data_IF_496223460406
#
_entry.id   IF_496223460406
#
_cell.length_a   1.000
_cell.length_b   1.000
_cell.length_c   1.000
_cell.angle_alpha   90.00
_cell.angle_beta   90.00
_cell.angle_gamma   90.00
#
_symmetry.space_group_name_H-M   'P 1'
#
loop_
_entity.id
_entity.type
_entity.pdbx_description
1 polymer ?
#
# COMPACT_ATOMS: atom_id res chain seq x y z
N UNK A 1 18.76 3.47 -32.37
CA UNK A 1 18.10 3.32 -30.71
C UNK A 1 17.56 4.20 -30.37
N UNK A 2 16.01 4.14 -30.58
CA UNK A 2 15.43 5.43 -29.58
C UNK A 2 15.77 5.37 -27.89
N UNK A 3 16.14 5.92 -26.84
CA UNK A 3 16.34 6.25 -25.94
C UNK A 3 14.14 5.61 -25.39
N UNK A 4 14.17 4.24 -25.13
CA UNK A 4 13.29 4.39 -24.34
C UNK A 4 12.74 5.16 -22.63
N UNK A 5 12.04 6.07 -23.04
CA UNK A 5 11.90 7.28 -22.01
C UNK A 5 11.45 6.25 -20.86
N UNK A 6 12.13 6.34 -20.04
CA UNK A 6 11.86 5.32 -18.54
C UNK A 6 11.58 6.52 -17.76
N UNK A 7 10.48 6.90 -17.30
CA UNK A 7 9.82 7.77 -16.20
C UNK A 7 10.10 7.19 -15.36
N UNK A 8 10.74 7.37 -13.83
CA UNK A 8 11.09 6.98 -13.16
C UNK A 8 10.04 7.85 -11.84
N UNK A 9 9.14 7.12 -11.36
CA UNK A 9 8.26 7.35 -10.10
C UNK A 9 9.47 7.11 -8.68
N UNK A 10 8.93 7.70 -7.82
CA UNK A 10 9.86 7.69 -6.56
C UNK A 10 8.66 7.12 -5.75
N UNK A 11 7.70 7.23 -5.83
CA UNK A 11 6.84 7.10 -4.61
C UNK A 11 5.23 6.11 -5.81
N UNK A 12 5.15 5.13 -4.97
CA UNK A 12 3.71 4.36 -5.29
C UNK A 12 2.75 4.27 -4.36
N UNK A 13 1.62 4.50 -4.66
CA UNK A 13 0.60 3.73 -3.80
C UNK A 13 -0.27 3.21 -3.74
N UNK A 14 0.16 1.92 -3.18
CA UNK A 14 -0.69 0.70 -2.87
C UNK A 14 -2.09 0.58 -1.83
N UNK A 15 -3.39 0.26 -2.90
CA UNK A 15 -4.43 0.75 -2.18
C UNK A 15 -5.00 -1.28 -2.45
N UNK A 16 -5.79 -1.36 -1.68
CA UNK A 16 -6.43 -2.82 -1.02
C UNK A 16 -7.68 -2.54 -0.49
N UNK A 17 -8.45 -2.73 -1.29
CA UNK A 17 -10.03 -2.57 -1.57
C UNK A 17 -10.87 -3.50 -0.05
N UNK A 18 -11.76 -3.06 0.21
CA UNK A 18 -13.21 -3.85 1.27
C UNK A 18 -13.86 -4.88 0.69
N UNK A 19 -14.60 -5.90 0.81
CA UNK A 19 -15.16 -6.81 0.55
C UNK A 19 -16.35 -6.36 -0.37
N UNK A 20 -16.42 -6.45 -1.54
CA UNK A 20 -17.78 -6.19 -2.64
C UNK A 20 -17.42 -5.05 -3.37
N UNK A 21 -16.29 -4.29 -3.05
CA UNK A 21 -15.98 -3.52 -3.65
C UNK A 21 -15.41 -3.95 -5.08
N UNK A 22 -15.86 -2.95 -6.27
CA UNK A 22 -15.79 -3.22 -7.58
C UNK A 22 -13.96 -2.99 -7.85
N UNK A 23 -13.27 -4.07 -8.59
CA UNK A 23 -11.74 -3.96 -8.90
C UNK A 23 -11.41 -2.07 -9.54
N UNK A 24 -10.87 -1.26 -9.04
CA UNK A 24 -10.76 -0.22 -9.17
C UNK A 24 -9.98 0.39 -7.49
N UNK A 25 -9.59 1.72 -7.37
CA UNK A 25 -9.14 2.14 -6.35
C UNK A 25 -10.21 2.22 -5.35
N UNK A 26 -9.79 1.49 -3.91
CA UNK A 26 -11.21 1.51 -2.72
C UNK A 26 -11.77 2.84 -2.57
N UNK A 27 -13.19 2.70 -2.52
CA UNK A 27 -13.97 3.75 -2.35
C UNK A 27 -13.64 4.55 -1.20
N UNK A 28 -12.82 4.00 -0.09
CA UNK A 28 -12.75 4.52 0.84
C UNK A 28 -11.17 5.77 0.55
N UNK A 29 -10.15 5.45 -0.21
CA UNK A 29 -9.36 6.31 -0.57
C UNK A 29 -9.08 7.05 -1.57
N UNK A 30 -10.48 6.48 -2.94
CA UNK A 30 -10.59 7.45 -3.46
C UNK A 30 -9.88 9.35 -3.69
N UNK A 31 -10.51 9.85 -3.08
CA UNK A 31 -10.25 11.28 -3.00
C UNK A 31 -9.13 11.46 -2.23
N UNK A 32 -8.49 10.83 -1.53
CA UNK A 32 -7.22 11.29 -0.56
C UNK A 32 -5.90 10.91 -2.31
N UNK A 33 -5.70 9.56 -2.47
CA UNK A 33 -5.16 9.37 -3.58
C UNK A 33 -5.22 10.21 -4.92
N UNK A 34 -6.71 10.50 -4.88
CA UNK A 34 -6.47 11.48 -6.53
C UNK A 34 -5.97 12.61 -6.02
N UNK A 35 -5.85 13.18 -4.91
CA UNK A 35 -5.04 14.37 -4.18
C UNK A 35 -3.76 14.37 -4.34
N UNK A 36 -3.11 12.83 -3.77
CA UNK A 36 -1.64 12.51 -4.06
C UNK A 36 -1.16 12.73 -5.07
N UNK A 37 -1.52 12.24 -6.03
CA UNK A 37 -1.51 11.89 -7.97
C UNK A 37 -1.23 13.24 -8.14
N UNK A 38 -2.49 14.32 -7.73
CA UNK A 38 -2.43 15.42 -8.05
C UNK A 38 -1.33 16.60 -7.96
N UNK A 39 -0.64 16.31 -7.01
CA UNK A 39 0.13 17.17 -6.04
C UNK A 39 1.56 16.66 -6.38
N UNK A 40 1.73 15.88 -7.25
CA UNK A 40 2.96 14.88 -7.45
C UNK A 40 3.03 14.51 -8.71
N UNK A 41 3.96 14.66 -9.51
CA UNK A 41 4.32 14.02 -11.03
C UNK A 41 4.75 13.02 -10.73
N UNK A 42 5.71 12.70 -9.59
CA UNK A 42 6.92 11.70 -9.54
C UNK A 42 5.98 10.54 -8.62
N UNK A 43 4.57 10.88 -8.66
CA UNK A 43 3.66 9.71 -8.02
C UNK A 43 3.05 8.91 -8.89
N UNK A 44 2.80 7.52 -8.71
CA UNK A 44 1.66 6.25 -9.00
C UNK A 44 0.97 5.52 -8.19
N UNK A 45 -0.08 5.32 -8.71
CA UNK A 45 -0.95 4.47 -7.66
C UNK A 45 -0.93 2.83 -8.40
N UNK A 46 -1.52 2.10 -7.86
CA UNK A 46 -1.61 0.83 -8.02
C UNK A 46 -3.02 0.04 -6.89
N UNK A 47 -3.57 -0.34 -7.51
CA UNK A 47 -5.11 -0.67 -7.07
C UNK A 47 -4.94 -2.47 -7.26
N UNK A 48 -4.71 -3.17 -6.07
CA UNK A 48 -4.07 -4.69 -5.91
C UNK A 48 -5.53 -5.45 -6.73
N UNK A 49 -5.04 -6.00 -7.47
CA UNK A 49 -5.76 -6.83 -8.63
C UNK A 49 -6.32 -8.53 -7.48
N UNK A 50 -7.33 -8.40 -6.93
CA UNK A 50 -7.83 -9.58 -5.77
C UNK A 50 -9.53 -9.82 -6.10
N UNK A 51 -10.02 -11.20 -5.73
CA UNK A 51 -11.89 -10.96 -5.98
C UNK A 51 -12.83 -9.85 -4.79
N UNK A 52 -11.84 -9.56 -3.68
CA UNK A 52 -12.74 -9.16 -2.45
C UNK A 52 -14.06 -9.29 -2.35
N UNK A 53 -13.96 -11.24 -2.05
CA UNK A 53 -15.18 -11.67 -1.87
C UNK A 53 -15.34 -11.46 -0.57
N UNK A 54 -16.80 -11.80 -0.58
CA UNK A 54 -16.90 -11.87 1.40
C UNK A 54 -16.52 -13.24 2.35
N UNK A 55 -16.10 -13.95 1.62
CA UNK A 55 -15.39 -15.34 1.80
C UNK A 55 -13.95 -14.64 2.67
N UNK A 56 -13.14 -13.84 2.86
CA UNK A 56 -12.39 -13.04 3.62
C UNK A 56 -11.08 -14.12 2.93
N UNK A 57 -11.10 -14.65 1.55
CA UNK A 57 -9.90 -15.04 0.99
C UNK A 57 -8.61 -13.75 0.47
N UNK A 58 -8.33 -13.33 1.31
CA UNK A 58 -7.12 -12.16 0.83
C UNK A 58 -5.59 -12.66 0.04
N UNK A 59 -5.21 -14.25 0.16
CA UNK A 59 -4.14 -14.93 -0.39
C UNK A 59 -3.45 -14.54 -1.81
N UNK A 60 -4.46 -14.46 -3.13
CA UNK A 60 -4.09 -14.03 -3.97
C UNK A 60 -3.72 -12.16 -4.23
N UNK A 61 -3.92 -11.39 -3.32
CA UNK A 61 -3.68 -10.06 -3.36
C UNK A 61 -2.68 -9.65 -2.46
N UNK A 62 -2.38 -10.88 -1.41
CA UNK A 62 -1.09 -11.08 -0.60
C UNK A 62 -0.08 -10.88 -1.83
N UNK A 63 -0.28 -12.12 -2.36
CA UNK A 63 0.64 -12.53 -3.32
C UNK A 63 0.95 -11.16 -4.37
N UNK A 64 0.06 -10.67 -4.80
CA UNK A 64 0.00 -9.60 -6.00
C UNK A 64 0.74 -8.34 -5.27
N UNK A 65 0.41 -7.72 -3.89
CA UNK A 65 1.21 -6.60 -3.44
C UNK A 65 2.77 -6.93 -3.22
N UNK A 66 3.07 -8.30 -2.96
CA UNK A 66 4.77 -8.78 -2.52
C UNK A 66 5.18 -9.02 -3.87
N UNK A 67 4.76 -9.29 -5.05
CA UNK A 67 5.16 -9.15 -5.80
C UNK A 67 5.36 -7.84 -7.03
N UNK A 68 4.38 -7.03 -7.02
CA UNK A 68 4.39 -5.85 -6.87
C UNK A 68 5.34 -5.02 -6.59
N UNK A 69 5.63 -4.73 -5.47
CA UNK A 69 6.62 -4.50 -4.56
C UNK A 69 8.29 -4.95 -4.68
N UNK A 70 8.55 -5.86 -4.96
CA UNK A 70 9.69 -6.32 -5.43
C UNK A 70 9.95 -6.38 -6.86
N UNK A 71 9.04 -6.37 -7.90
CA UNK A 71 9.34 -5.85 -8.91
C UNK A 71 9.22 -4.28 -9.33
N UNK A 72 8.67 -3.38 -8.57
CA UNK A 72 8.92 -2.37 -8.58
C UNK A 72 10.63 -1.86 -8.15
N UNK A 73 10.94 -2.72 -6.91
CA UNK A 73 12.27 -2.17 -6.33
C UNK A 73 13.32 -2.56 -7.56
N UNK A 74 12.70 -3.89 -8.35
CA UNK A 74 14.12 -4.38 -9.51
C UNK A 74 14.37 -3.23 -10.38
N UNK A 75 12.84 -2.46 -11.05
CA UNK A 75 13.11 -1.92 -11.59
C UNK A 75 13.89 -0.35 -11.06
N UNK A 76 13.28 0.12 -9.79
CA UNK A 76 13.05 1.44 -9.49
C UNK A 76 13.96 1.15 -7.99
N UNK A 77 15.52 1.40 -7.62
CA UNK A 77 16.05 0.58 -6.41
C UNK A 77 15.48 1.78 -5.44
N UNK A 78 15.21 2.62 -5.90
CA UNK A 78 14.63 3.72 -4.75
C UNK A 78 13.33 4.27 -4.35
N UNK A 79 12.36 3.09 -5.26
CA UNK A 79 11.11 3.27 -5.31
C UNK A 79 10.49 3.58 -3.10
N UNK A 80 9.61 4.34 -3.34
CA UNK A 80 8.95 4.24 -2.03
C UNK A 80 7.39 3.91 -1.95
N UNK A 81 7.13 3.16 -1.15
CA UNK A 81 5.46 2.54 -1.28
C UNK A 81 4.66 3.15 -0.07
N UNK A 82 3.40 3.49 -0.06
CA UNK A 82 2.39 4.04 0.35
C UNK A 82 1.45 3.15 0.26
N UNK A 83 1.33 2.03 1.86
CA UNK A 83 -0.10 1.24 1.43
C UNK A 83 -1.06 1.66 1.95
N UNK A 84 -2.41 1.25 1.81
CA UNK A 84 -3.82 2.12 1.93
C UNK A 84 -4.77 0.46 2.25
N UNK A 85 -5.29 -0.20 3.15
CA UNK A 85 -6.21 -1.24 2.81
C UNK A 85 -7.21 -0.64 4.14
N UNK A 86 -8.61 -1.29 2.94
CA UNK A 86 -9.52 -1.06 3.61
C UNK A 86 -10.44 -2.52 4.10
N UNK A 87 -11.31 -2.53 5.75
CA UNK A 87 -11.67 -3.61 6.02
C UNK A 87 -10.72 -5.05 5.58
N UNK A 88 -11.26 -5.79 4.25
CA UNK A 88 -10.54 -7.22 3.85
C UNK A 88 -9.32 -6.58 3.56
N UNK A 89 -9.15 -5.14 3.03
CA UNK A 89 -7.95 -4.68 2.10
C UNK A 89 -7.18 -4.31 3.26
N UNK A 90 -7.41 -4.67 4.79
CA UNK A 90 -6.60 -4.01 6.13
C UNK A 90 -5.72 -5.43 6.45
N UNK A 91 -6.39 -6.31 6.54
CA UNK A 91 -6.01 -7.84 6.53
C UNK A 91 -5.13 -8.61 5.15
N UNK A 92 -5.32 -7.59 3.65
CA UNK A 92 -4.34 -8.25 2.80
C UNK A 92 -3.13 -7.41 3.41
N UNK A 93 -2.98 -6.06 3.46
CA UNK A 93 -2.36 -5.65 3.93
C UNK A 93 -1.07 -5.68 4.88
N UNK A 94 -1.64 -5.81 5.96
CA UNK A 94 -1.33 -6.88 7.22
C UNK A 94 -0.83 -8.07 7.11
N UNK A 95 -1.56 -8.83 6.05
CA UNK A 95 -0.71 -10.36 6.20
C UNK A 95 0.66 -9.75 4.98
N UNK A 96 0.87 -8.88 3.76
CA UNK A 96 1.58 -8.72 2.75
C UNK A 96 2.80 -8.20 3.93
N UNK A 97 2.87 -7.38 4.15
CA UNK A 97 3.84 -6.84 5.68
C UNK A 97 4.93 -7.98 6.56
N UNK A 98 3.72 -8.85 7.07
CA UNK A 98 4.23 -10.23 7.59
C UNK A 98 5.00 -11.02 6.58
N UNK A 99 4.78 -11.15 5.15
CA UNK A 99 5.51 -11.91 4.16
C UNK A 99 6.55 -11.02 3.58
N UNK A 100 6.46 -10.14 3.69
CA UNK A 100 8.34 -9.22 3.68
C UNK A 100 8.77 -9.29 5.19
N UNK A 101 8.48 -9.24 6.12
CA UNK A 101 9.56 -9.03 7.76
C UNK A 101 10.94 -9.59 7.17
N UNK A 102 10.95 -10.70 6.49
CA UNK A 102 12.68 -10.98 6.07
C UNK A 102 13.16 -10.18 5.02
N UNK A 103 12.23 -9.51 4.54
CA UNK A 103 12.72 -8.46 3.15
C UNK A 103 13.04 -7.31 3.53
N UNK A 104 14.00 -7.14 4.13
CA UNK A 104 14.95 -5.78 5.04
C UNK A 104 14.57 -4.26 3.75
N UNK A 105 14.57 -4.44 2.39
CA UNK A 105 14.85 -4.18 1.66
C UNK A 105 13.36 -3.75 1.23
N UNK A 106 12.82 -4.26 1.28
CA UNK A 106 11.42 -4.00 1.08
C UNK A 106 10.59 -3.20 1.79
N UNK A 107 11.23 -3.89 3.32
CA UNK A 107 10.62 -3.51 4.65
C UNK A 107 11.01 -1.87 4.76
N UNK A 108 12.08 -1.57 4.39
CA UNK A 108 12.94 -0.10 4.36
C UNK A 108 12.45 0.90 3.28
N UNK A 109 11.44 0.05 2.48
CA UNK A 109 10.96 1.16 1.28
C UNK A 109 9.50 1.93 1.39
N UNK A 110 9.31 0.98 2.52
CA UNK A 110 7.26 1.03 2.93
C UNK A 110 7.60 2.27 3.63
N UNK A 111 7.11 3.45 3.07
CA UNK A 111 6.96 4.77 3.93
C UNK A 111 5.82 4.63 5.30
N UNK A 112 4.75 4.25 4.88
CA UNK A 112 3.98 4.51 5.25
C UNK A 112 2.52 3.04 5.02
N UNK A 113 1.82 3.10 6.07
CA UNK A 113 0.77 2.33 6.21
C UNK A 113 -0.55 3.01 6.50
N UNK A 114 -1.62 3.20 5.94
CA UNK A 114 -3.10 3.60 6.65
C UNK A 114 -3.83 2.09 6.35
N UNK A 115 -4.55 2.11 7.89
CA UNK A 115 -5.41 1.06 7.68
C UNK A 115 -6.85 1.62 8.29
N UNK A 116 -7.89 1.33 7.76
CA UNK A 116 -8.85 1.57 8.23
C UNK A 116 -10.54 0.34 8.23
N UNK A 117 -10.79 -0.10 9.57
CA UNK A 117 -11.80 -0.82 9.68
C UNK A 117 -11.14 -2.48 9.45
N UNK A 118 -10.00 -2.04 10.16
CA UNK A 118 -9.32 -3.78 10.08
C UNK A 118 -10.09 -4.59 11.27
N UNK A 119 -10.36 -5.83 10.95
CA UNK A 119 -10.87 -6.69 11.67
C UNK A 119 -9.83 -7.40 12.24
N UNK A 120 -8.70 -7.07 12.51
CA UNK A 120 -7.77 -7.71 13.86
C UNK A 120 -7.13 -6.42 14.70
N UNK A 121 -8.17 -5.58 14.62
CA UNK A 121 -7.30 -5.13 15.43
C UNK A 121 -7.22 -5.00 17.13
N UNK A 122 -6.31 -5.22 17.65
CA UNK A 122 -6.29 -5.26 19.46
C UNK A 122 -5.88 -3.69 20.10
N UNK A 123 -6.82 -3.31 20.69
CA UNK A 123 -6.11 -2.11 21.00
C UNK A 123 -4.84 -2.72 22.01
N UNK A 124 -4.41 -1.86 22.21
CA UNK A 124 -2.97 -1.33 22.87
C UNK A 124 -1.92 -2.38 22.82
N UNK A 125 -2.10 -3.61 21.23
CA UNK A 125 -1.20 -4.15 21.25
C UNK A 125 0.23 -3.97 20.15
N UNK A 126 0.47 -2.70 19.90
CA UNK A 126 1.28 -2.39 18.78
C UNK A 126 1.17 -2.43 17.55
N UNK A 127 0.13 -3.59 17.46
CA UNK A 127 -0.06 -4.04 15.40
C UNK A 127 -0.85 -2.89 14.49
N UNK A 128 -0.15 -2.46 13.78
CA UNK A 128 -0.57 -1.25 12.74
C UNK A 128 -1.57 -1.12 13.75
N UNK A 129 -1.75 0.47 14.45
CA UNK A 129 -2.52 1.22 14.55
C UNK A 129 -3.01 1.85 13.50
N UNK A 130 -4.43 2.38 13.54
CA UNK A 130 -5.55 2.90 12.59
C UNK A 130 -4.95 4.10 12.36
N UNK A 131 -5.00 4.72 11.03
CA UNK A 131 -3.97 6.25 10.96
C UNK A 131 -2.87 6.85 11.71
N UNK A 132 -1.77 7.18 10.43
CA UNK A 132 -0.92 8.32 11.18
C UNK A 132 -0.84 9.21 9.39
N UNK A 133 -2.18 9.85 9.44
CA UNK A 133 -1.95 11.19 8.23
C UNK A 133 -1.56 11.98 8.11
N UNK A 134 -1.02 12.59 9.27
CA UNK A 134 -0.26 13.82 9.24
C UNK A 134 1.04 13.84 8.43
N UNK A 135 1.72 12.75 8.21
CA UNK A 135 3.32 13.01 7.22
C UNK A 135 3.07 12.71 5.83
N UNK A 136 2.39 12.78 5.35
CA UNK A 136 2.15 12.41 3.66
C UNK A 136 2.49 13.72 2.89
N UNK A 137 2.45 14.79 3.54
CA UNK A 137 2.63 16.19 3.29
C UNK A 137 4.03 16.61 3.78
N UNK A 138 4.46 16.16 4.82
CA UNK A 138 5.67 16.68 5.16
C UNK A 138 6.92 15.81 5.82
N UNK A 139 7.22 14.92 5.56
CA UNK A 139 8.91 13.97 5.67
C UNK A 139 9.52 13.56 6.39
N UNK A 140 8.22 13.58 7.34
CA UNK A 140 8.80 12.98 9.19
C UNK A 140 7.46 12.39 9.92
N UNK A 141 7.92 10.98 9.51
CA UNK A 141 6.97 9.80 10.43
C UNK A 141 8.18 9.01 11.49
N UNK A 142 7.15 9.37 12.84
CA UNK A 142 7.51 8.53 13.85
C UNK A 142 6.68 7.92 14.20
N UNK A 143 5.91 6.88 13.44
CA UNK A 143 5.37 5.66 13.78
C UNK A 143 6.32 4.98 14.90
N UNK A 144 5.87 4.92 16.24
CA UNK A 144 6.44 3.62 17.10
C UNK A 144 5.54 2.89 16.68
N UNK A 145 6.42 1.19 16.08
CA UNK A 145 5.99 0.32 16.53
C UNK A 145 5.80 0.18 17.84
#
# INVERSE_FOLDING_TARGET
>A
MTPKLTLFFTTELIDARGSGEPQAVSLMFQDVLSRLLSNSSSTVSESITYPAGFDQNVTSGVQETVSSIKSSLQQCPDQKFHLFGYSQGATLVQSSLQELEGDKKAMDAIRSVVVVGNPYRIPGSGKISDICLEDLIFERVVCKL
#
